data_IF_853410727627
#
_entry.id   IF_853410727627
#
_cell.length_a   1.000
_cell.length_b   1.000
_cell.length_c   1.000
_cell.angle_alpha   90.00
_cell.angle_beta   90.00
_cell.angle_gamma   90.00
#
_symmetry.space_group_name_H-M   'P 1'
#
loop_
_entity.id
_entity.type
_entity.pdbx_description
1 polymer ?
#
# COMPACT_ATOMS: atom_id res chain seq x y z
N UNK A 1 2.76 -17.40 7.56
CA UNK A 1 2.37 -16.13 7.36
C UNK A 1 2.79 -15.43 6.30
N UNK A 2 2.04 -14.76 4.86
CA UNK A 2 2.78 -13.92 3.57
C UNK A 2 3.30 -13.22 4.14
N UNK A 3 4.05 -12.79 3.36
CA UNK A 3 5.45 -11.42 3.35
C UNK A 3 5.29 -10.87 2.17
N UNK A 4 5.29 -9.25 1.86
CA UNK A 4 5.82 -8.61 0.77
C UNK A 4 7.50 -8.43 0.89
N UNK A 5 8.64 -8.65 0.17
CA UNK A 5 9.98 -8.31 0.50
C UNK A 5 9.75 -7.21 -0.75
N UNK A 6 10.58 -6.27 -0.27
CA UNK A 6 10.61 -4.55 -0.83
C UNK A 6 11.98 -4.39 -1.09
N UNK A 7 12.91 -3.24 -1.67
CA UNK A 7 14.00 -3.06 -1.71
C UNK A 7 13.59 -1.53 -2.58
N UNK A 8 14.85 -0.39 -2.45
CA UNK A 8 15.40 0.42 -2.59
C UNK A 8 13.85 1.77 -2.27
N UNK A 9 13.80 1.14 -0.93
CA UNK A 9 12.44 2.19 0.26
C UNK A 9 14.29 3.55 0.09
N UNK A 10 13.37 4.99 -0.62
CA UNK A 10 14.75 6.02 -0.14
C UNK A 10 14.61 6.42 1.65
N UNK A 11 15.74 6.45 2.21
CA UNK A 11 16.30 7.34 3.48
C UNK A 11 14.65 7.79 3.72
N UNK A 12 14.85 9.13 3.38
CA UNK A 12 13.90 9.72 3.15
C UNK A 12 12.64 9.57 3.06
N UNK A 13 12.21 8.43 2.75
CA UNK A 13 10.60 8.07 2.59
C UNK A 13 10.23 7.02 3.73
N UNK A 14 10.63 6.68 4.43
CA UNK A 14 10.74 5.45 5.75
C UNK A 14 9.77 5.77 6.08
N UNK A 15 10.02 7.08 7.13
CA UNK A 15 9.43 7.50 8.40
C UNK A 15 7.87 7.58 7.64
N UNK A 16 7.61 8.41 6.50
CA UNK A 16 6.16 8.21 6.00
C UNK A 16 5.94 7.10 5.50
N UNK A 17 6.65 6.42 5.32
CA UNK A 17 5.90 4.99 4.35
C UNK A 17 5.56 4.18 5.84
N UNK A 18 6.41 4.05 6.97
CA UNK A 18 5.88 3.30 8.37
C UNK A 18 4.39 4.01 8.62
N UNK A 19 4.57 5.29 8.71
CA UNK A 19 3.48 5.96 8.81
C UNK A 19 1.90 5.75 8.31
N UNK A 20 2.37 5.55 6.91
CA UNK A 20 1.35 5.65 5.64
C UNK A 20 0.59 3.71 6.48
N UNK A 21 1.46 2.67 6.71
CA UNK A 21 1.33 1.58 6.79
C UNK A 21 0.59 1.49 7.88
N UNK A 22 0.96 1.94 9.21
CA UNK A 22 0.45 2.21 10.20
C UNK A 22 -0.84 2.31 10.46
N UNK A 23 -1.06 3.35 9.21
CA UNK A 23 -2.60 4.23 9.25
C UNK A 23 -3.64 3.44 8.22
N UNK A 24 -3.15 2.81 7.58
CA UNK A 24 -3.94 1.96 6.90
C UNK A 24 -4.42 0.53 7.43
N UNK A 25 -3.22 0.18 8.15
CA UNK A 25 -3.53 -1.54 8.91
C UNK A 25 -4.43 -0.94 10.17
N UNK A 26 -4.69 0.72 11.06
CA UNK A 26 -5.42 1.12 11.42
C UNK A 26 -7.06 1.33 11.16
N UNK A 27 -6.47 1.84 9.78
CA UNK A 27 -8.37 2.16 9.40
C UNK A 27 -8.71 0.80 8.56
N UNK A 28 -8.22 -0.17 8.20
CA UNK A 28 -8.82 -1.58 8.13
C UNK A 28 -9.08 -2.15 9.07
N UNK A 29 -8.57 -2.73 10.96
CA UNK A 29 -8.84 -2.63 11.79
C UNK A 29 -9.99 -2.07 12.53
N UNK A 30 -10.42 -0.96 11.88
CA UNK A 30 -11.55 -0.16 12.30
C UNK A 30 -12.59 0.12 11.72
N UNK A 31 -12.17 -1.26 10.28
CA UNK A 31 -13.14 -0.76 9.16
C UNK A 31 -13.63 0.71 8.87
N UNK A 32 -12.47 1.80 9.11
CA UNK A 32 -13.26 3.12 8.79
C UNK A 32 -12.09 3.49 8.59
N UNK A 33 -12.16 2.91 6.54
CA UNK A 33 -11.27 4.22 5.78
C UNK A 33 -11.72 5.76 5.58
N UNK A 34 -10.63 6.71 5.65
CA UNK A 34 -10.91 7.44 5.67
C UNK A 34 -9.88 8.14 4.51
N UNK A 35 -10.35 8.14 3.56
CA UNK A 35 -9.48 7.93 2.27
C UNK A 35 -9.11 9.72 2.36
N UNK A 36 -10.21 10.67 2.45
CA UNK A 36 -9.75 12.33 2.67
C UNK A 36 -8.07 12.64 3.28
N UNK A 37 -8.44 11.99 5.02
CA UNK A 37 -7.51 12.26 5.39
C UNK A 37 -6.16 11.20 5.27
N UNK A 38 -6.53 10.62 4.47
CA UNK A 38 -4.90 9.47 3.43
C UNK A 38 -4.12 10.38 2.52
N UNK A 39 -5.09 10.93 2.17
CA UNK A 39 -4.75 11.50 0.97
C UNK A 39 -3.83 12.80 1.59
N UNK A 40 -4.50 13.87 2.29
CA UNK A 40 -4.11 14.85 2.42
C UNK A 40 -2.91 14.78 3.81
N UNK A 41 -2.80 13.57 4.10
CA UNK A 41 -1.64 12.71 5.33
C UNK A 41 -0.28 12.77 4.38
N UNK A 42 -0.34 12.33 3.08
CA UNK A 42 0.32 11.52 2.32
C UNK A 42 0.34 11.92 0.53
N UNK A 43 1.36 13.40 0.65
CA UNK A 43 1.18 14.02 -0.91
C UNK A 43 1.66 13.17 -1.87
N UNK A 44 2.51 11.69 -0.87
CA UNK A 44 3.01 10.95 -2.22
C UNK A 44 1.97 10.35 -3.35
N UNK A 45 0.80 10.00 -2.67
CA UNK A 45 -0.33 9.63 -3.90
C UNK A 45 -0.75 10.25 -4.84
N UNK A 46 -0.67 11.53 -4.50
CA UNK A 46 -0.84 12.82 -5.48
C UNK A 46 0.16 12.73 -6.23
N UNK A 47 1.92 12.47 -6.35
CA UNK A 47 2.98 12.64 -6.59
C UNK A 47 2.77 11.29 -7.95
N UNK A 48 2.48 10.29 -7.38
CA UNK A 48 2.86 8.71 -8.27
C UNK A 48 1.38 8.22 -8.72
N UNK A 49 1.21 8.53 -9.79
CA UNK A 49 0.53 8.50 -10.41
C UNK A 49 -1.16 7.95 -10.25
N UNK A 50 -1.47 8.17 -9.49
CA UNK A 50 -2.99 8.24 -9.07
C UNK A 50 -3.79 8.85 -9.68
N UNK A 51 -4.10 8.58 -10.98
CA UNK A 51 -5.41 9.10 -11.53
C UNK A 51 -6.61 9.20 -11.24
N UNK A 52 -6.73 10.54 -10.73
CA UNK A 52 -8.42 10.63 -10.26
C UNK A 52 -9.17 10.80 -11.63
N UNK A 53 -10.19 9.47 -11.66
CA UNK A 53 -11.09 9.40 -12.97
C UNK A 53 -12.23 10.91 -13.50
N UNK A 54 -12.51 11.70 -12.83
CA UNK A 54 -12.97 12.68 -12.67
C UNK A 54 -12.63 13.85 -14.36
N UNK A 55 -11.18 13.26 -14.83
CA UNK A 55 -10.44 14.09 -15.84
C UNK A 55 -10.32 13.46 -17.13
N UNK A 56 -10.76 12.48 -17.38
CA UNK A 56 -10.48 11.78 -19.04
C UNK A 56 -9.80 11.46 -19.78
N UNK A 57 -8.30 10.98 -19.10
CA UNK A 57 -7.24 10.57 -19.40
C UNK A 57 -6.35 9.29 -18.78
N UNK A 58 -7.25 7.88 -19.18
CA UNK A 58 -6.90 6.30 -19.20
C UNK A 58 -5.16 6.21 -19.15
N UNK A 59 -4.63 6.51 -18.59
CA UNK A 59 -3.19 5.43 -18.83
C UNK A 59 -2.74 3.79 -18.02
N UNK A 60 -2.77 3.36 -19.21
CA UNK A 60 -2.57 1.96 -18.34
C UNK A 60 -2.16 1.10 -17.72
N UNK A 61 -1.53 1.50 -16.33
CA UNK A 61 -0.49 1.60 -15.69
C UNK A 61 -0.20 2.30 -14.16
N UNK A 62 -1.59 3.04 -14.12
CA UNK A 62 -2.10 3.56 -12.85
C UNK A 62 -3.10 3.14 -12.19
N UNK A 63 -2.85 3.02 -10.94
CA UNK A 63 -4.28 2.64 -10.07
C UNK A 63 -5.14 4.06 -9.72
N UNK A 64 -5.88 4.03 -9.67
CA UNK A 64 -6.70 5.19 -9.32
C UNK A 64 -7.39 5.04 -7.57
N UNK A 65 -6.82 6.34 -7.10
CA UNK A 65 -6.61 6.39 -5.73
C UNK A 65 -7.74 6.08 -4.62
N UNK A 66 -9.18 6.10 -5.14
CA UNK A 66 -9.79 5.50 -4.61
C UNK A 66 -9.88 4.29 -4.72
N UNK A 67 -9.97 3.58 -6.21
CA UNK A 67 -9.70 2.23 -6.62
C UNK A 67 -8.80 1.44 -5.75
N UNK A 68 -7.95 2.39 -5.14
CA UNK A 68 -6.82 1.61 -4.55
C UNK A 68 -7.32 1.32 -2.92
N UNK A 69 -7.70 2.30 -2.54
CA UNK A 69 -8.40 2.60 -1.28
C UNK A 69 -9.45 1.50 -0.90
N UNK A 70 -10.20 1.30 -2.08
CA UNK A 70 -11.46 0.43 -1.95
C UNK A 70 -10.78 -0.84 -1.99
N UNK A 71 -9.94 -1.45 -2.91
CA UNK A 71 -9.60 -2.52 -2.71
C UNK A 71 -8.52 -3.09 -1.75
N UNK A 72 -8.01 -2.07 -0.72
CA UNK A 72 -7.32 -2.13 0.47
C UNK A 72 -8.44 -2.57 1.52
N UNK A 73 -9.91 -1.71 1.28
CA UNK A 73 -10.37 -1.39 2.13
C UNK A 73 -11.03 -3.23 2.61
N UNK A 74 -11.55 -3.49 1.35
CA UNK A 74 -12.39 -4.68 0.91
C UNK A 74 -11.70 -5.94 0.87
N UNK A 75 -10.41 -5.81 0.60
CA UNK A 75 -9.42 -7.29 0.85
C UNK A 75 -10.08 -7.91 2.35
N UNK A 76 -9.64 -9.30 2.23
CA UNK A 76 -9.64 -10.00 3.21
C UNK A 76 -8.05 -10.27 3.43
N UNK A 77 -7.19 -9.26 3.61
CA UNK A 77 -6.35 -9.37 4.34
C UNK A 77 -6.24 -8.55 5.96
N UNK A 78 -5.15 -9.22 6.84
CA UNK A 78 -4.80 -8.10 7.90
C UNK A 78 -3.41 -7.85 7.89
N UNK A 79 -2.97 -6.44 7.64
CA UNK A 79 -1.69 -5.89 8.58
C UNK A 79 -1.24 -6.26 9.95
N UNK A 80 0.07 -6.70 9.62
CA UNK A 80 0.89 -7.23 10.82
C UNK A 80 2.21 -6.58 11.01
N UNK A 81 3.03 -6.06 10.57
CA UNK A 81 4.09 -5.67 10.51
C UNK A 81 4.80 -5.09 9.15
N UNK A 82 5.34 -3.57 9.07
CA UNK A 82 6.39 -3.40 8.56
C UNK A 82 7.86 -3.40 8.92
N UNK A 83 9.00 -3.81 8.66
CA UNK A 83 10.28 -4.31 8.80
C UNK A 83 11.59 -3.92 7.96
N UNK A 84 12.49 -2.86 8.42
CA UNK A 84 12.99 -2.86 7.72
C UNK A 84 14.60 -3.75 7.99
N UNK A 85 14.95 -4.40 7.00
CA UNK A 85 15.82 -5.25 7.46
C UNK A 85 17.22 -4.85 6.84
N UNK A 86 17.26 -3.47 6.16
CA UNK A 86 18.63 -3.17 5.90
C UNK A 86 18.05 -1.53 5.48
N UNK A 87 19.44 -0.65 5.33
CA UNK A 87 19.03 1.31 4.62
C UNK A 87 18.19 1.09 3.81
N UNK A 88 17.96 0.18 2.74
CA UNK A 88 16.71 -0.11 1.69
C UNK A 88 15.83 -0.79 1.28
N UNK A 89 15.92 -2.06 2.24
CA UNK A 89 15.11 -3.51 1.89
C UNK A 89 14.24 -3.54 3.30
N UNK A 90 13.16 -3.99 3.25
CA UNK A 90 12.49 -4.91 4.08
C UNK A 90 11.59 -6.21 4.01
N UNK A 91 10.52 -5.79 4.81
CA UNK A 91 9.32 -7.24 4.96
C UNK A 91 8.03 -6.49 5.18
N UNK A 92 6.76 -6.54 4.68
CA UNK A 92 5.61 -6.41 4.86
C UNK A 92 4.78 -7.90 5.00
N UNK A 93 4.44 -7.76 6.39
CA UNK A 93 4.15 -9.35 6.91
C UNK A 93 2.42 -8.69 7.13
N UNK A 94 1.55 -10.16 6.55
CA UNK A 94 0.19 -9.80 6.67
C UNK A 94 -0.28 -11.01 6.33
N UNK A 95 -1.44 -11.12 7.17
CA UNK A 95 -2.42 -12.63 7.51
C UNK A 95 -3.27 -12.70 5.65
N UNK A 96 -3.82 -13.69 5.29
CA UNK A 96 -4.92 -13.79 4.27
C UNK A 96 -6.05 -14.39 4.91
N UNK A 97 -7.26 -13.99 5.10
CA UNK A 97 -8.84 -14.25 6.03
C UNK A 97 -9.10 -15.31 5.00
N UNK A 98 -9.22 -15.12 3.88
CA UNK A 98 -9.87 -15.74 2.90
C UNK A 98 -9.61 -16.27 1.61
N UNK A 99 -9.59 -17.03 0.58
CA UNK A 99 -9.15 -17.32 -0.60
C UNK A 99 -10.51 -17.25 -1.24
N UNK A 100 -10.11 -16.09 -2.86
CA UNK A 100 -9.03 -15.06 -2.78
C UNK A 100 -9.31 -13.70 -1.54
N UNK A 101 -8.48 -13.96 -1.35
CA UNK A 101 -8.16 -12.31 -0.54
C UNK A 101 -8.45 -10.97 -0.90
N UNK A 102 -8.15 -11.18 -2.13
CA UNK A 102 -7.76 -9.76 -3.41
C UNK A 102 -7.00 -8.59 -2.29
N UNK A 103 -6.54 -7.63 -2.93
CA UNK A 103 -5.99 -6.61 -2.53
C UNK A 103 -4.41 -6.69 -2.47
N UNK A 104 -3.58 -7.97 -2.69
CA UNK A 104 -2.57 -7.92 -3.03
C UNK A 104 -2.27 -7.23 -3.83
N UNK A 105 -2.34 -7.03 -5.13
CA UNK A 105 -1.51 -5.98 -6.19
C UNK A 105 -1.65 -4.36 -5.03
N UNK A 106 -3.49 -4.30 -4.68
CA UNK A 106 -3.04 -2.97 -4.15
C UNK A 106 -1.95 -2.93 -2.75
N UNK A 107 -1.34 -4.15 -2.00
CA UNK A 107 -0.58 -4.01 -1.14
C UNK A 107 0.57 -4.00 -1.93
N UNK A 108 0.86 -3.97 -2.59
CA UNK A 108 2.29 -3.95 -3.73
C UNK A 108 2.60 -2.35 -4.03
N UNK A 109 1.54 -1.99 -4.37
CA UNK A 109 1.39 -0.43 -4.41
C UNK A 109 1.85 0.79 -3.34
N UNK A 110 1.55 0.15 -2.02
CA UNK A 110 1.95 0.62 -1.16
C UNK A 110 3.35 0.92 -0.89
N UNK A 111 3.92 -0.29 -1.34
CA UNK A 111 5.65 -0.26 -1.48
C UNK A 111 6.03 0.67 -2.56
N UNK A 112 5.28 0.54 -3.97
CA UNK A 112 6.02 1.71 -4.93
C UNK A 112 5.56 3.23 -4.88
N UNK A 113 4.46 3.24 -3.88
CA UNK A 113 4.47 4.77 -3.76
C UNK A 113 5.21 5.52 -2.99
N UNK A 114 6.45 4.39 -2.49
CA UNK A 114 7.44 5.09 -1.58
C UNK A 114 8.52 4.85 -2.27
N UNK A 115 8.47 4.55 -3.69
CA UNK A 115 9.94 4.41 -4.19
C UNK A 115 10.53 3.59 -4.11
N UNK A 116 9.47 2.33 -3.43
CA UNK A 116 10.14 0.88 -3.55
C UNK A 116 9.89 0.14 -4.28
N UNK A 117 10.65 -1.00 -4.85
CA UNK A 117 10.86 -2.19 -5.66
C UNK A 117 9.99 -3.36 -4.73
N UNK A 118 9.19 -4.48 -5.47
CA UNK A 118 8.32 -5.60 -4.61
C UNK A 118 9.20 -6.43 -5.22
N UNK A 119 10.40 -7.51 -4.19
CA UNK A 119 11.23 -8.26 -4.77
C UNK A 119 10.63 -9.48 -5.42
N UNK A 120 9.40 -9.85 -3.88
CA UNK A 120 9.06 -11.33 -3.67
C UNK A 120 7.26 -10.69 -3.38
N UNK A 121 6.15 -11.59 -3.42
CA UNK A 121 5.21 -11.47 -2.83
C UNK A 121 4.72 -13.06 -2.98
N UNK A 122 4.60 -13.71 -1.68
CA UNK A 122 4.52 -15.13 -1.34
C UNK A 122 3.07 -15.66 -0.91
N UNK A 123 2.28 -14.47 -1.41
CA UNK A 123 0.81 -14.69 -1.13
C UNK A 123 0.14 -15.08 -2.80
N UNK A 124 1.25 -15.02 -4.08
CA UNK A 124 1.05 -15.49 -5.78
C UNK A 124 1.04 -16.29 -6.02
#
# INVERSE_FOLDING_TARGET
>A
MPVIEFSNIPEHAKDEFVKCFDLVKISKSEKRFDADKLWLAFPKFAQKKFVRLDLGDTVEEEWDFMSWVDAISSSAIEYQSLEFLSEASGKLNFEQLSWPSGGLEATEELVKVFGGNVRKNDAI
#
